data_IF_005035419835
#
_entry.id   IF_005035419835
#
_cell.length_a   1.000
_cell.length_b   1.000
_cell.length_c   1.000
_cell.angle_alpha   90.00
_cell.angle_beta   90.00
_cell.angle_gamma   90.00
#
_symmetry.space_group_name_H-M   'P 1'
#
loop_
_entity.id
_entity.type
_entity.pdbx_description
1 polymer ?
#
# COMPACT_ATOMS: atom_id res chain seq x y z
N UNK A 1 -3.67 26.18 -5.87
CA UNK A 1 -4.00 24.79 -5.64
C UNK A 1 -3.99 23.84 -4.56
N UNK A 2 -3.02 24.73 -3.50
CA UNK A 2 -2.88 24.58 -2.17
C UNK A 2 -4.46 24.55 -1.48
N UNK A 3 -5.28 25.26 -1.71
CA UNK A 3 -6.49 25.59 -0.80
C UNK A 3 -7.81 24.67 -1.69
N UNK A 4 -7.81 24.26 -2.75
CA UNK A 4 -8.49 23.24 -3.78
C UNK A 4 -8.21 21.61 -3.08
N UNK A 5 -6.92 21.90 -2.27
CA UNK A 5 -7.01 20.26 -2.44
C UNK A 5 -7.29 20.23 -0.85
N UNK A 6 -6.91 21.63 0.18
CA UNK A 6 -7.11 21.30 1.36
C UNK A 6 -8.51 21.46 1.87
N UNK A 7 -9.25 22.20 1.03
CA UNK A 7 -10.23 22.65 1.44
C UNK A 7 -11.57 21.14 1.74
N UNK A 8 -11.55 20.19 0.41
CA UNK A 8 -12.46 18.92 0.62
C UNK A 8 -11.39 18.00 2.17
N UNK A 9 -10.53 18.27 2.15
CA UNK A 9 -10.31 17.35 3.17
C UNK A 9 -10.70 18.27 4.76
N UNK A 10 -10.19 19.16 4.87
CA UNK A 10 -11.07 19.96 6.10
C UNK A 10 -11.99 19.95 6.18
N UNK A 11 -12.86 20.08 5.26
CA UNK A 11 -14.22 19.52 4.89
C UNK A 11 -14.84 18.26 5.34
N UNK A 12 -14.19 17.55 5.19
CA UNK A 12 -14.24 16.15 5.50
C UNK A 12 -13.88 15.28 6.82
N UNK A 13 -12.82 15.87 7.35
CA UNK A 13 -12.43 15.92 8.65
C UNK A 13 -13.38 16.43 9.88
N UNK A 14 -14.17 17.49 9.80
CA UNK A 14 -15.15 18.68 10.05
C UNK A 14 -15.87 17.43 10.45
N UNK A 15 -17.13 16.71 8.96
CA UNK A 15 -17.99 15.98 9.64
C UNK A 15 -17.46 14.90 10.24
N UNK A 16 -16.07 13.87 10.23
CA UNK A 16 -15.72 12.88 10.58
C UNK A 16 -15.78 13.32 11.78
N UNK A 17 -15.47 13.74 12.20
CA UNK A 17 -15.06 14.53 13.81
C UNK A 17 -16.86 14.95 14.53
N UNK A 18 -17.42 15.66 13.78
CA UNK A 18 -18.65 15.55 14.46
C UNK A 18 -19.43 14.36 14.21
N UNK A 19 -19.30 13.44 13.41
CA UNK A 19 -19.85 12.08 13.58
C UNK A 19 -19.72 10.96 14.24
N UNK A 20 -18.25 11.01 14.92
CA UNK A 20 -17.57 9.82 15.46
C UNK A 20 -16.87 10.26 16.80
N UNK A 21 -16.75 11.61 16.67
CA UNK A 21 -15.96 12.50 18.06
C UNK A 21 -14.56 12.09 18.31
N UNK A 22 -13.57 11.95 17.34
CA UNK A 22 -12.42 11.83 17.01
C UNK A 22 -11.39 12.47 15.69
N UNK A 23 -10.43 13.01 15.93
CA UNK A 23 -10.16 13.87 14.56
C UNK A 23 -9.68 12.46 13.89
N UNK A 24 -9.35 12.91 12.68
CA UNK A 24 -9.24 11.33 11.94
C UNK A 24 -9.50 11.99 9.93
N UNK A 25 -9.17 11.05 9.38
CA UNK A 25 -9.80 10.71 7.63
C UNK A 25 -10.54 9.41 8.02
N UNK A 26 -9.93 8.62 8.90
CA UNK A 26 -9.96 7.06 9.17
C UNK A 26 -9.97 6.78 10.30
N UNK A 27 -11.22 5.66 10.83
CA UNK A 27 -11.60 5.30 12.34
C UNK A 27 -10.43 4.12 12.97
N UNK A 28 -9.46 3.96 12.17
CA UNK A 28 -9.24 2.27 12.11
C UNK A 28 -7.44 2.03 12.45
N UNK A 29 -6.85 3.62 12.36
CA UNK A 29 -5.19 3.63 12.07
C UNK A 29 -4.92 3.10 13.18
N UNK A 30 -5.24 2.63 14.56
CA UNK A 30 -4.40 1.87 15.95
C UNK A 30 -4.92 0.37 15.24
N UNK A 31 -5.75 -0.03 14.91
CA UNK A 31 -6.37 -1.21 14.60
C UNK A 31 -5.73 -1.68 13.50
N UNK A 32 -5.02 -1.43 12.08
CA UNK A 32 -3.91 -1.60 11.45
C UNK A 32 -2.75 -1.58 11.57
N UNK A 33 -2.27 -0.32 12.23
CA UNK A 33 -0.82 -0.97 12.59
C UNK A 33 -0.74 -1.71 14.02
N UNK A 34 -1.81 -2.20 14.43
CA UNK A 34 -1.47 -2.75 15.44
C UNK A 34 -1.41 -4.39 14.38
N UNK A 35 -2.02 -5.06 13.61
CA UNK A 35 -2.32 -6.14 12.74
C UNK A 35 -0.63 -6.32 12.10
N UNK A 36 -0.44 -4.87 11.63
CA UNK A 36 0.72 -4.99 11.27
C UNK A 36 1.98 -5.62 12.15
N UNK A 37 2.29 -4.97 13.34
CA UNK A 37 3.15 -5.27 14.47
C UNK A 37 2.99 -6.55 14.64
N UNK A 38 1.93 -7.54 14.88
CA UNK A 38 1.96 -8.66 14.94
C UNK A 38 2.83 -9.57 14.21
N UNK A 39 3.04 -9.31 13.22
CA UNK A 39 4.25 -10.18 12.10
C UNK A 39 5.78 -10.13 12.81
N UNK A 40 5.85 -9.17 14.10
CA UNK A 40 7.39 -8.87 14.81
C UNK A 40 7.37 -8.84 16.14
N UNK A 41 6.07 -8.14 16.73
CA UNK A 41 6.10 -7.64 18.37
C UNK A 41 6.20 -9.54 19.08
N UNK A 42 7.49 -9.32 19.81
CA UNK A 42 7.36 -9.85 20.96
C UNK A 42 7.47 -9.17 22.45
N UNK A 43 6.64 -9.75 23.08
CA UNK A 43 5.83 -9.06 24.21
C UNK A 43 6.92 -9.59 25.61
N UNK A 44 7.78 -10.73 25.37
CA UNK A 44 8.56 -10.90 25.98
C UNK A 44 10.03 -10.23 25.93
N UNK A 45 10.13 -8.83 25.20
CA UNK A 45 11.07 -8.02 24.95
C UNK A 45 10.37 -7.03 25.65
N UNK A 46 9.48 -6.40 24.70
CA UNK A 46 8.21 -5.26 25.18
C UNK A 46 7.86 -4.68 26.39
N UNK A 47 7.50 -6.12 26.85
CA UNK A 47 6.79 -5.60 28.46
C UNK A 47 5.98 -5.04 28.38
N UNK A 48 4.96 -5.62 27.60
CA UNK A 48 3.49 -4.16 27.69
C UNK A 48 3.28 -4.12 29.19
N UNK A 49 2.49 -2.89 29.34
CA UNK A 49 1.89 -2.64 31.04
C UNK A 49 0.06 -4.12 30.83
N UNK A 50 -0.42 -4.14 31.59
CA UNK A 50 -1.34 -5.16 31.84
C UNK A 50 -2.60 -4.69 31.24
N UNK A 51 -3.12 -3.46 30.39
CA UNK A 51 -3.81 -3.56 29.62
C UNK A 51 -3.33 -3.62 27.94
N UNK A 52 -2.22 -3.65 28.00
CA UNK A 52 -1.86 -4.08 26.67
C UNK A 52 -1.24 -5.23 26.40
N UNK A 53 -1.00 -5.80 27.46
CA UNK A 53 -0.67 -7.26 27.36
C UNK A 53 -1.75 -8.14 27.04
N UNK A 54 -2.87 -7.89 27.01
CA UNK A 54 -4.23 -8.81 26.56
C UNK A 54 -3.68 -8.57 25.00
N UNK A 55 -3.58 -8.14 24.54
CA UNK A 55 -3.24 -8.33 23.18
C UNK A 55 -2.09 -8.81 22.62
N UNK A 56 -1.14 -9.53 23.54
CA UNK A 56 -0.34 -10.87 22.90
C UNK A 56 -0.85 -11.71 22.48
N UNK A 57 0.00 -12.30 21.54
CA UNK A 57 0.09 -13.21 20.86
C UNK A 57 0.94 -14.71 21.66
N UNK A 58 1.06 -15.30 22.27
CA UNK A 58 1.79 -16.23 22.74
C UNK A 58 2.39 -16.84 21.54
N UNK A 59 2.12 -17.32 20.46
CA UNK A 59 2.88 -17.58 19.27
C UNK A 59 4.75 -16.93 19.03
N UNK A 60 5.25 -17.40 18.91
CA UNK A 60 6.51 -16.53 18.08
C UNK A 60 6.42 -16.08 17.41
N UNK A 61 6.69 -15.29 16.50
CA UNK A 61 6.04 -14.64 15.33
C UNK A 61 6.48 -15.43 14.04
N UNK A 62 7.31 -15.99 13.68
CA UNK A 62 7.76 -17.43 12.75
C UNK A 62 6.46 -18.37 12.47
N UNK A 63 5.47 -18.25 13.51
CA UNK A 63 4.35 -19.35 13.67
C UNK A 63 2.93 -18.87 13.61
N UNK A 64 2.73 -17.01 13.36
CA UNK A 64 1.64 -16.38 13.45
C UNK A 64 1.10 -16.45 11.92
N UNK A 65 0.04 -16.51 11.83
CA UNK A 65 -0.70 -16.50 10.53
C UNK A 65 -0.43 -15.19 10.09
N UNK A 66 -0.84 -14.86 8.72
CA UNK A 66 -0.71 -13.72 8.42
C UNK A 66 -1.54 -12.34 9.18
N UNK A 67 -0.67 -11.01 8.71
CA UNK A 67 -0.60 -9.91 9.64
C UNK A 67 -2.56 -9.70 9.73
N UNK A 68 -3.68 -9.84 8.60
CA UNK A 68 -4.51 -9.51 8.92
C UNK A 68 -5.69 -10.43 9.66
N UNK A 69 -5.28 -11.28 9.97
CA UNK A 69 -6.26 -12.24 10.30
C UNK A 69 -6.30 -11.76 11.85
N UNK A 70 -5.16 -10.63 12.61
CA UNK A 70 -5.66 -10.04 13.89
C UNK A 70 -6.33 -9.11 13.61
N UNK A 71 -6.96 -8.60 12.76
CA UNK A 71 -7.99 -7.95 12.70
C UNK A 71 -9.02 -8.96 12.14
N UNK A 72 -9.24 -9.71 11.65
CA UNK A 72 -10.81 -10.37 10.95
C UNK A 72 -10.72 -11.96 11.51
N UNK A 73 -9.72 -12.36 12.45
CA UNK A 73 -10.06 -14.02 12.73
C UNK A 73 -10.48 -13.61 14.16
N UNK A 74 -11.66 -14.45 14.52
CA UNK A 74 -12.23 -14.52 16.01
C UNK A 74 -11.55 -14.90 16.72
N UNK A 75 -10.15 -15.83 16.61
CA UNK A 75 -9.25 -15.75 17.43
C UNK A 75 -8.11 -14.92 17.61
N UNK A 76 -8.14 -13.97 17.06
CA UNK A 76 -7.52 -12.57 17.43
C UNK A 76 -7.77 -12.22 18.89
N UNK A 77 -6.29 -11.34 19.62
CA UNK A 77 -6.94 -10.61 20.90
C UNK A 77 -7.77 -9.83 20.97
N UNK A 78 -7.43 -9.07 19.76
CA UNK A 78 -7.78 -7.78 19.58
C UNK A 78 -9.39 -8.08 19.27
N UNK A 79 -9.93 -8.76 18.38
CA UNK A 79 -11.25 -9.26 17.75
C UNK A 79 -11.70 -9.57 19.11
N UNK A 80 -11.27 -11.04 19.79
CA UNK A 80 -12.46 -11.09 20.65
C UNK A 80 -12.89 -9.95 22.24
N UNK A 81 -12.36 -8.66 21.92
CA UNK A 81 -12.26 -7.64 22.88
C UNK A 81 -13.51 -7.98 22.92
N UNK A 82 -14.50 -6.86 23.94
CA UNK A 82 -16.07 -6.64 23.79
C UNK A 82 -16.06 -5.47 22.51
N UNK A 83 -17.16 -5.33 22.18
CA UNK A 83 -17.55 -4.45 21.06
C UNK A 83 -17.06 -4.79 19.77
N UNK A 84 -17.38 -3.55 18.95
CA UNK A 84 -17.01 -3.78 17.30
C UNK A 84 -15.47 -3.12 17.55
N UNK A 85 -14.66 -4.09 16.59
CA UNK A 85 -13.43 -4.32 16.55
C UNK A 85 -12.39 -2.72 16.58
N UNK A 86 -13.21 -2.10 15.91
CA UNK A 86 -12.67 -0.65 15.25
C UNK A 86 -13.56 0.30 16.04
N UNK A 87 -13.76 -0.12 17.13
CA UNK A 87 -14.22 0.83 18.17
C UNK A 87 -13.45 1.95 18.42
N UNK A 88 -13.51 2.98 19.21
CA UNK A 88 -12.74 4.27 19.32
C UNK A 88 -12.26 3.86 20.46
N UNK A 89 -12.39 2.91 21.34
CA UNK A 89 -11.34 2.26 22.46
C UNK A 89 -10.52 1.54 21.90
N UNK A 90 -11.14 0.51 21.14
CA UNK A 90 -10.00 -0.47 20.80
C UNK A 90 -9.26 -0.21 19.77
N UNK A 91 -9.03 0.84 19.07
CA UNK A 91 -8.62 1.64 17.82
C UNK A 91 -7.20 2.15 18.56
N UNK A 92 -7.70 2.86 19.60
CA UNK A 92 -6.88 3.49 21.03
C UNK A 92 -6.10 2.42 21.50
N UNK A 93 -6.35 1.36 21.57
CA UNK A 93 -5.71 0.51 22.93
C UNK A 93 -4.87 -0.69 21.54
N UNK A 94 -5.28 -0.81 20.49
CA UNK A 94 -4.51 -1.32 19.30
C UNK A 94 -3.50 -0.34 18.85
N UNK A 95 -3.45 1.05 18.65
CA UNK A 95 -2.79 2.07 18.92
C UNK A 95 -1.46 2.17 19.59
N UNK A 96 -1.92 1.72 20.72
CA UNK A 96 -1.03 2.23 22.07
C UNK A 96 0.37 0.59 22.01
N UNK A 97 -0.29 -0.43 21.32
CA UNK A 97 0.03 -1.55 21.49
C UNK A 97 1.24 -1.20 20.78
N UNK A 98 0.42 -0.55 19.32
CA UNK A 98 1.53 -1.05 18.33
C UNK A 98 2.67 -0.07 18.18
N UNK A 99 2.57 1.40 18.92
CA UNK A 99 3.55 2.09 19.11
C UNK A 99 4.81 1.55 20.10
N UNK A 100 4.29 1.01 21.22
CA UNK A 100 5.07 0.04 21.98
C UNK A 100 5.88 -0.76 21.15
N UNK A 101 5.53 -1.50 20.59
CA UNK A 101 6.25 -2.60 19.61
C UNK A 101 7.11 -1.89 18.86
N UNK A 102 6.84 -1.01 18.01
CA UNK A 102 7.66 -0.27 16.81
C UNK A 102 9.23 0.27 18.27
N UNK A 103 8.75 1.26 18.61
CA UNK A 103 9.55 2.06 19.89
C UNK A 103 10.57 0.81 20.23
N UNK A 104 10.06 -0.33 20.91
CA UNK A 104 10.99 -1.29 21.61
C UNK A 104 11.68 -2.20 20.72
N UNK A 105 11.40 -2.75 19.46
CA UNK A 105 11.69 -3.25 18.06
C UNK A 105 11.68 -2.49 17.00
N UNK A 106 12.25 -1.08 16.97
CA UNK A 106 12.55 -0.42 15.62
C UNK A 106 13.51 -1.69 14.36
N UNK A 107 14.11 -2.33 14.62
CA UNK A 107 15.47 -2.91 13.78
C UNK A 107 13.87 -3.99 12.94
N UNK A 108 13.54 -4.94 13.87
CA UNK A 108 12.06 -5.64 13.23
C UNK A 108 11.17 -5.47 12.93
N UNK A 109 10.62 -3.89 13.30
CA UNK A 109 9.73 -3.48 12.07
C UNK A 109 10.41 -2.91 11.03
N UNK A 110 11.42 -2.24 10.67
CA UNK A 110 12.24 -1.94 9.54
C UNK A 110 12.07 -3.05 8.94
N UNK A 111 12.86 -4.25 9.28
CA UNK A 111 13.06 -5.91 8.57
C UNK A 111 11.66 -6.39 8.41
N UNK A 112 10.51 -6.26 8.90
CA UNK A 112 9.21 -6.54 8.76
C UNK A 112 8.88 -6.22 7.49
N UNK A 113 8.99 -4.45 7.23
CA UNK A 113 8.33 -3.40 6.55
C UNK A 113 9.20 -3.95 4.96
N UNK A 114 10.45 -4.11 5.19
CA UNK A 114 11.13 -4.60 3.80
C UNK A 114 10.77 -5.78 3.36
N UNK A 115 10.73 -6.47 4.57
CA UNK A 115 10.09 -8.33 3.98
C UNK A 115 8.66 -7.75 2.91
N UNK A 116 7.46 -7.08 3.37
CA UNK A 116 6.62 -6.86 2.79
C UNK A 116 7.05 -5.99 1.59
N UNK A 117 7.36 -4.72 1.63
CA UNK A 117 7.79 -4.41 0.25
C UNK A 117 8.09 -5.26 -0.90
N UNK A 118 9.90 -5.81 -0.57
CA UNK A 118 10.07 -7.33 -1.59
C UNK A 118 9.08 -7.67 -2.13
N UNK A 119 7.84 -8.35 -1.78
CA UNK A 119 6.72 -9.04 -2.48
C UNK A 119 6.48 -8.18 -3.75
N UNK A 120 6.55 -7.06 -3.62
CA UNK A 120 5.78 -6.14 -4.79
C UNK A 120 6.93 -6.03 -6.06
N UNK A 121 8.27 -6.98 -5.59
CA UNK A 121 9.29 -7.07 -6.43
C UNK A 121 9.89 -8.25 -7.00
N UNK A 122 8.68 -9.46 -6.90
CA UNK A 122 8.72 -10.99 -7.32
C UNK A 122 8.60 -10.86 -8.44
N UNK A 123 9.67 -12.06 -9.26
CA UNK A 123 9.55 -12.21 -10.76
C UNK A 123 8.13 -13.14 -10.88
N UNK A 124 7.75 -13.59 -10.53
CA UNK A 124 5.86 -14.32 -10.01
C UNK A 124 5.10 -13.31 -9.03
N UNK A 125 3.86 -14.42 -9.07
CA UNK A 125 3.22 -13.49 -8.60
C UNK A 125 2.68 -14.26 -7.62
N UNK A 126 3.08 -14.16 -5.95
CA UNK A 126 3.25 -15.64 -4.89
C UNK A 126 1.96 -15.02 -4.34
N UNK A 127 0.96 -16.13 -4.15
CA UNK A 127 0.08 -16.57 -3.12
C UNK A 127 0.23 -15.86 -2.04
N UNK A 128 -0.48 -14.16 -1.48
CA UNK A 128 -0.42 -14.16 -0.61
C UNK A 128 -1.62 -12.30 -0.12
N UNK A 129 -1.90 -12.69 0.69
CA UNK A 129 -1.49 -13.35 2.45
C UNK A 129 -2.15 -14.52 2.57
N UNK A 130 -2.61 -14.81 1.35
CA UNK A 130 -3.72 -16.38 1.42
C UNK A 130 -4.33 -16.55 0.10
N UNK A 131 -5.09 -17.72 -0.07
CA UNK A 131 -5.32 -18.13 -1.29
C UNK A 131 -7.05 -17.26 -1.61
N UNK A 132 -7.88 -16.87 -0.20
CA UNK A 132 -8.99 -16.22 -0.71
C UNK A 132 -8.43 -15.28 -1.24
N UNK A 133 -7.86 -14.40 -0.66
CA UNK A 133 -7.72 -12.92 -0.62
C UNK A 133 -6.61 -12.69 -2.41
N UNK A 134 -5.75 -13.57 -2.77
CA UNK A 134 -5.34 -13.68 -3.82
C UNK A 134 -5.91 -13.95 -5.30
N UNK A 135 -7.85 -14.87 -4.74
CA UNK A 135 -8.13 -15.61 -5.75
C UNK A 135 -9.35 -14.45 -6.16
N UNK A 136 -9.08 -12.87 -5.49
CA UNK A 136 -9.97 -12.22 -5.56
C UNK A 136 -9.64 -11.26 -6.98
N UNK A 137 -8.49 -11.33 -7.01
CA UNK A 137 -7.64 -10.73 -8.34
C UNK A 137 -7.52 -11.58 -9.40
N UNK A 138 -7.81 -12.95 -9.32
CA UNK A 138 -7.93 -13.65 -10.96
C UNK A 138 -9.57 -13.68 -11.45
N UNK A 139 -9.60 -14.12 -12.42
CA UNK A 139 -10.90 -14.35 -12.94
C UNK A 139 -11.16 -15.73 -13.22
N UNK A 140 -11.95 -15.91 -12.56
CA UNK A 140 -12.42 -17.18 -11.69
C UNK A 140 -13.08 -18.49 -12.77
N UNK A 141 -12.82 -19.42 -12.81
CA UNK A 141 -13.33 -20.68 -13.68
C UNK A 141 -14.65 -21.01 -13.63
N UNK A 142 -15.31 -21.03 -12.22
CA UNK A 142 -16.24 -21.32 -11.73
C UNK A 142 -16.77 -20.15 -10.73
N UNK A 143 -18.25 -20.11 -10.14
CA UNK A 143 -19.03 -18.90 -9.38
C UNK A 143 -17.95 -19.16 -8.03
N UNK A 144 -17.48 -18.33 -8.09
CA UNK A 144 -16.79 -18.32 -6.73
C UNK A 144 -17.82 -18.73 -4.98
N UNK A 145 -17.48 -19.66 -3.98
CA UNK A 145 -18.39 -19.81 -3.39
C UNK A 145 -18.57 -17.95 -2.57
N UNK A 146 -19.91 -18.08 -1.50
CA UNK A 146 -20.21 -17.12 -0.85
C UNK A 146 -18.86 -16.73 -0.10
N UNK A 147 -18.65 -15.56 0.67
CA UNK A 147 -17.51 -15.30 1.56
C UNK A 147 -17.45 -15.92 2.81
N UNK A 148 -16.51 -16.18 2.85
CA UNK A 148 -15.84 -17.14 4.03
C UNK A 148 -16.16 -16.39 5.47
N UNK A 149 -15.49 -15.12 5.75
CA UNK A 149 -15.10 -14.45 6.68
C UNK A 149 -16.23 -13.43 7.00
N UNK A 150 -16.62 -13.20 8.05
CA UNK A 150 -17.66 -12.65 8.90
C UNK A 150 -18.11 -11.10 8.36
N UNK A 151 -16.93 -10.37 7.96
CA UNK A 151 -17.47 -8.66 7.59
C UNK A 151 -17.77 -9.00 5.93
N UNK A 152 -16.98 -9.99 5.42
CA UNK A 152 -17.83 -10.18 3.66
C UNK A 152 -19.05 -10.74 3.78
N UNK A 153 -19.40 -11.36 4.70
CA UNK A 153 -20.97 -11.98 4.77
C UNK A 153 -21.79 -11.18 5.20
N UNK A 154 -21.24 -9.72 6.26
CA UNK A 154 -22.43 -8.73 6.34
C UNK A 154 -22.58 -7.63 4.91
N UNK A 155 -21.45 -7.58 4.03
CA UNK A 155 -21.55 -7.18 2.63
C UNK A 155 -22.06 -7.54 2.06
N UNK A 156 -22.15 -9.28 1.45
CA UNK A 156 -23.05 -9.97 1.13
C UNK A 156 -24.59 -10.14 1.28
N UNK A 157 -25.47 -9.90 2.64
CA UNK A 157 -26.33 -9.93 3.06
C UNK A 157 -26.84 -8.02 2.53
N UNK A 158 -25.89 -7.43 2.51
CA UNK A 158 -26.08 -6.27 2.37
C UNK A 158 -26.42 -5.61 0.73
N UNK A 159 -25.52 -6.36 0.03
CA UNK A 159 -25.56 -6.45 -1.43
C UNK A 159 -27.04 -7.16 -1.80
N UNK A 160 -27.21 -8.27 -1.05
CA UNK A 160 -28.51 -9.05 -1.70
C UNK A 160 -29.68 -8.39 -1.33
N UNK A 161 -29.86 -7.30 -0.32
CA UNK A 161 -31.01 -5.78 -0.04
C UNK A 161 -30.86 -5.44 -2.03
N UNK A 162 -29.62 -4.97 -1.99
CA UNK A 162 -29.51 -3.67 -3.18
C UNK A 162 -30.09 -4.79 -4.29
N UNK A 163 -29.23 -5.80 -4.49
CA UNK A 163 -30.03 -6.54 -5.91
C UNK A 163 -31.14 -6.98 -5.77
N UNK A 164 -32.18 -7.23 -4.66
CA UNK A 164 -33.43 -7.67 -4.31
C UNK A 164 -33.40 -9.26 -4.58
N UNK A 165 -32.12 -9.66 -4.82
CA UNK A 165 -31.80 -11.30 -4.81
C UNK A 165 -30.19 -11.82 -4.37
N UNK A 166 -29.98 -12.83 -4.55
CA UNK A 166 -29.08 -13.34 -4.42
C UNK A 166 -27.75 -13.35 -5.28
N UNK A 167 -26.54 -12.84 -5.04
CA UNK A 167 -25.55 -11.88 -5.31
C UNK A 167 -24.86 -13.14 -5.76
N UNK A 168 -24.42 -13.00 -7.30
CA UNK A 168 -23.53 -14.63 -7.36
C UNK A 168 -22.65 -13.71 -9.22
N UNK A 169 -21.52 -14.29 -8.91
CA UNK A 169 -21.04 -13.63 -10.26
C UNK A 169 -21.27 -15.17 -11.35
N UNK A 170 -21.94 -14.25 -12.62
CA UNK A 170 -22.38 -14.68 -13.90
C UNK A 170 -20.99 -14.86 -14.52
N UNK A 171 -20.14 -16.22 -14.99
CA UNK A 171 -19.63 -16.63 -16.07
C UNK A 171 -19.57 -16.86 -17.32
N UNK A 172 -19.50 -15.53 -18.07
CA UNK A 172 -20.47 -15.54 -19.56
C UNK A 172 -18.92 -15.79 -20.52
N UNK A 173 -18.66 -17.63 -21.11
CA UNK A 173 -17.95 -17.76 -22.35
C UNK A 173 -18.23 -17.12 -23.44
N UNK A 174 -17.40 -17.00 -24.30
CA UNK A 174 -16.00 -17.04 -24.40
C UNK A 174 -15.52 -16.03 -24.09
N UNK A 175 -15.60 -15.21 -23.40
CA UNK A 175 -15.23 -13.78 -22.74
C UNK A 175 -14.37 -13.56 -21.74
N UNK A 176 -15.13 -14.95 -21.05
CA UNK A 176 -14.49 -14.94 -19.42
C UNK A 176 -13.09 -15.72 -19.82
N UNK A 177 -13.13 -16.80 -20.62
CA UNK A 177 -11.92 -17.67 -21.10
C UNK A 177 -10.71 -16.44 -21.93
N UNK A 178 -10.89 -15.65 -22.23
CA UNK A 178 -9.73 -14.89 -23.40
C UNK A 178 -9.60 -13.69 -21.95
N UNK A 179 -10.32 -13.56 -21.18
CA UNK A 179 -9.67 -12.29 -20.02
C UNK A 179 -8.98 -13.46 -19.31
N UNK A 180 -9.11 -14.76 -18.98
CA UNK A 180 -8.24 -15.68 -17.79
C UNK A 180 -7.11 -15.70 -19.19
N UNK A 181 -6.85 -15.57 -20.10
CA UNK A 181 -5.78 -16.12 -21.10
C UNK A 181 -5.12 -14.87 -21.06
N UNK A 182 -5.87 -13.87 -21.32
CA UNK A 182 -5.06 -12.59 -21.10
C UNK A 182 -3.88 -12.32 -19.74
N UNK A 183 -4.85 -12.65 -18.90
CA UNK A 183 -4.50 -12.07 -17.78
C UNK A 183 -3.07 -13.41 -17.34
N UNK A 184 -3.03 -14.28 -17.89
CA UNK A 184 -1.91 -15.47 -17.83
C UNK A 184 -0.91 -15.05 -18.31
N UNK A 185 -0.97 -14.21 -19.57
CA UNK A 185 -0.11 -14.02 -20.44
C UNK A 185 0.24 -12.87 -19.97
N UNK A 186 -0.34 -11.98 -20.21
CA UNK A 186 -0.11 -10.10 -19.89
C UNK A 186 0.05 -9.83 -19.08
N UNK A 187 1.46 -9.81 -18.28
CA UNK A 187 1.64 -9.03 -16.45
C UNK A 187 2.79 -8.52 -16.87
N UNK A 188 3.19 -7.23 -16.16
CA UNK A 188 3.95 -6.66 -15.59
C UNK A 188 4.86 -7.23 -14.36
N UNK A 189 5.93 -8.39 -14.32
CA UNK A 189 6.61 -8.78 -13.33
C UNK A 189 6.87 -7.77 -12.34
N UNK A 190 7.06 -8.37 -11.16
CA UNK A 190 7.32 -7.11 -9.98
C UNK A 190 8.75 -6.20 -10.45
N UNK A 191 9.57 -7.21 -10.55
CA UNK A 191 11.28 -7.05 -11.14
C UNK A 191 10.98 -6.17 -12.49
N UNK A 192 10.48 -5.71 -13.11
CA UNK A 192 9.99 -5.54 -14.33
C UNK A 192 9.49 -3.49 -13.46
N UNK A 193 8.40 -3.99 -12.83
CA UNK A 193 7.73 -2.56 -12.20
C UNK A 193 8.96 -1.89 -11.33
N UNK A 194 10.12 -2.76 -10.80
CA UNK A 194 10.98 -2.21 -10.00
C UNK A 194 12.48 -1.51 -11.54
N UNK A 195 12.65 -2.17 -12.21
CA UNK A 195 12.97 -1.76 -13.33
C UNK A 195 12.80 0.08 -13.57
N UNK A 196 11.25 0.25 -13.95
CA UNK A 196 10.45 1.25 -14.58
C UNK A 196 10.56 1.76 -13.00
N UNK A 197 10.62 1.66 -11.92
CA UNK A 197 10.71 2.55 -10.90
C UNK A 197 12.08 3.58 -10.74
N UNK A 198 13.53 2.41 -10.57
CA UNK A 198 15.06 3.31 -10.90
C UNK A 198 14.89 3.67 -12.32
N UNK A 199 14.17 4.02 -13.41
CA UNK A 199 14.63 4.62 -15.04
C UNK A 199 14.73 6.68 -13.96
N UNK A 200 13.96 6.99 -13.36
CA UNK A 200 14.11 8.14 -12.78
C UNK A 200 15.81 8.60 -12.32
N UNK A 201 15.82 7.94 -10.98
CA UNK A 201 17.10 7.61 -10.15
C UNK A 201 18.11 7.31 -10.75
N UNK A 202 18.07 6.82 -11.92
CA UNK A 202 19.09 6.20 -12.97
C UNK A 202 19.27 6.97 -13.64
N UNK A 203 18.26 8.19 -14.50
CA UNK A 203 18.60 9.16 -15.12
C UNK A 203 19.19 10.56 -14.61
N UNK A 204 19.03 10.06 -13.39
CA UNK A 204 19.63 11.95 -12.65
C UNK A 204 20.73 11.30 -12.34
N UNK A 205 21.38 10.40 -11.93
CA UNK A 205 22.80 9.81 -11.63
C UNK A 205 23.29 9.74 -12.57
N UNK A 206 23.29 9.09 -14.07
CA UNK A 206 23.94 9.69 -15.30
C UNK A 206 24.24 10.86 -15.46
N UNK A 207 23.07 11.84 -15.12
CA UNK A 207 23.45 13.16 -15.53
C UNK A 207 24.15 14.15 -14.88
N UNK A 208 24.25 13.30 -13.43
CA UNK A 208 25.63 13.81 -13.05
C UNK A 208 26.76 13.66 -12.82
N UNK A 209 26.88 12.49 -13.21
CA UNK A 209 27.97 11.95 -13.77
C UNK A 209 28.69 12.73 -14.76
N UNK A 210 28.04 12.87 -16.07
CA UNK A 210 28.41 13.49 -16.96
C UNK A 210 28.54 14.99 -16.72
N UNK A 211 27.77 15.37 -15.51
CA UNK A 211 28.35 16.88 -15.26
C UNK A 211 29.77 17.11 -14.63
N UNK A 212 29.27 15.91 -13.81
CA UNK A 212 30.90 15.97 -12.99
C UNK A 212 32.28 15.49 -13.53
N UNK A 213 31.84 14.93 -14.73
CA UNK A 213 33.14 14.31 -16.10
C UNK A 213 33.61 16.05 -16.47
N UNK A 214 32.14 16.96 -17.11
CA UNK A 214 32.63 18.68 -16.95
C UNK A 214 32.94 19.07 -16.88
N UNK A 215 32.79 18.86 -15.59
CA UNK A 215 33.09 20.10 -14.58
C UNK A 215 34.26 19.72 -13.67
N UNK A 216 35.13 18.69 -14.08
CA UNK A 216 36.50 18.43 -13.06
C UNK A 216 36.19 18.17 -11.48
N UNK A 217 35.04 18.66 -11.21
CA UNK A 217 34.63 18.10 -9.71
C UNK A 217 32.84 17.99 -9.61
N UNK A 218 32.80 17.11 -8.36
CA UNK A 218 31.40 16.37 -7.95
C UNK A 218 30.61 17.62 -7.25
N UNK A 219 31.47 18.50 -6.26
CA UNK A 219 30.82 19.13 -5.63
C UNK A 219 30.14 20.45 -6.78
N UNK A 220 30.90 20.70 -7.92
CA UNK A 220 30.14 21.26 -8.58
C UNK A 220 29.21 20.94 -9.45
N UNK A 221 28.99 19.29 -9.61
CA UNK A 221 27.47 18.77 -10.54
C UNK A 221 26.32 18.79 -9.43
N UNK A 222 26.63 18.91 -7.95
CA UNK A 222 25.58 18.75 -6.95
C UNK A 222 25.27 20.39 -6.80
N UNK A 223 26.25 21.18 -6.92
CA UNK A 223 25.54 22.80 -6.69
C UNK A 223 24.40 23.12 -7.61
N UNK A 224 24.36 22.11 -8.92
CA UNK A 224 23.49 22.71 -9.72
C UNK A 224 21.97 21.54 -9.47
N UNK A 225 22.51 20.90 -8.87
CA UNK A 225 20.91 20.06 -8.59
C UNK A 225 20.22 20.23 -7.16
N UNK A 226 18.71 20.40 -7.31
CA UNK A 226 17.47 20.23 -8.40
C UNK A 226 17.75 20.90 -9.43
N UNK A 227 17.47 20.79 -10.32
CA UNK A 227 17.02 21.71 -11.82
C UNK A 227 16.12 22.57 -11.28
N UNK A 228 16.74 23.89 -11.48
CA UNK A 228 16.34 25.51 -11.03
C UNK A 228 14.47 25.22 -12.02
N UNK A 229 14.28 24.39 -13.02
CA UNK A 229 13.03 24.60 -14.02
C UNK A 229 12.29 23.57 -12.89
N UNK A 230 11.14 24.17 -12.92
CA UNK A 230 10.17 23.43 -12.26
C UNK A 230 9.61 22.36 -13.64
N UNK A 231 9.35 22.30 -14.84
CA UNK A 231 9.57 21.15 -15.86
C UNK A 231 9.90 20.39 -15.72
N UNK A 232 11.04 20.30 -14.63
CA UNK A 232 12.32 19.01 -15.04
C UNK A 232 11.99 18.41 -13.47
N UNK A 233 11.40 18.34 -13.02
CA UNK A 233 10.68 17.82 -11.48
C UNK A 233 9.65 17.30 -11.81
N UNK A 234 8.77 17.70 -12.88
CA UNK A 234 7.16 16.97 -12.56
C UNK A 234 7.22 15.62 -12.73
N UNK A 235 8.05 14.56 -12.79
CA UNK A 235 8.17 13.17 -12.90
C UNK A 235 8.11 12.90 -11.29
N UNK A 236 8.60 13.57 -10.31
CA UNK A 236 8.61 13.73 -8.69
C UNK A 236 7.04 13.29 -8.53
N UNK A 237 6.54 13.84 -8.62
CA UNK A 237 5.24 13.79 -8.33
C UNK A 237 4.44 12.21 -8.66
N UNK A 238 4.05 11.59 -9.44
CA UNK A 238 3.87 10.60 -9.72
C UNK A 238 4.53 9.50 -9.54
N UNK A 239 6.51 9.57 -9.17
CA UNK A 239 7.15 8.56 -8.53
C UNK A 239 6.90 8.54 -7.36
N UNK A 240 6.57 9.48 -7.15
CA UNK A 240 6.66 9.83 -4.99
C UNK A 240 5.03 9.30 -5.13
N UNK A 241 4.38 9.21 -5.62
CA UNK A 241 2.71 9.00 -5.26
C UNK A 241 3.06 7.20 -5.51
N UNK A 242 3.80 6.61 -6.38
CA UNK A 242 3.55 5.31 -6.75
C UNK A 242 4.90 4.10 -5.48
N UNK A 243 5.75 5.21 -4.87
CA UNK A 243 6.53 4.96 -3.82
C UNK A 243 5.40 4.91 -2.42
N UNK A 244 4.60 6.11 -2.79
CA UNK A 244 3.86 5.74 -1.08
C UNK A 244 2.84 4.93 -1.35
N UNK A 245 2.02 4.54 -2.32
CA UNK A 245 0.96 3.52 -2.95
C UNK A 245 1.92 2.06 -2.12
N UNK A 246 3.10 2.11 -2.45
CA UNK A 246 3.74 0.81 -2.26
C UNK A 246 4.32 0.27 -0.83
N UNK A 247 4.90 1.72 -0.28
CA UNK A 247 5.53 1.68 1.22
C UNK A 247 4.03 1.95 2.26
N UNK A 248 3.45 2.43 1.98
CA UNK A 248 2.15 2.79 3.15
C UNK A 248 1.69 1.27 3.89
N UNK A 249 0.96 0.75 2.53
CA UNK A 249 0.60 -0.46 3.21
C UNK A 249 1.46 -1.57 3.59
N UNK A 250 2.44 -1.83 3.53
CA UNK A 250 3.67 -2.36 3.96
C UNK A 250 4.36 -1.94 5.55
N UNK A 251 4.17 -0.79 5.63
CA UNK A 251 4.25 -0.23 6.60
C UNK A 251 3.18 0.14 7.50
N UNK A 252 2.12 0.01 7.20
CA UNK A 252 0.58 -0.07 8.36
C UNK A 252 -0.18 -1.01 8.42
N UNK A 253 -0.16 -1.90 7.83
CA UNK A 253 -1.14 -3.15 7.24
C UNK A 253 -0.15 -4.24 6.61
N UNK A 254 -0.23 -4.91 5.80
CA UNK A 254 0.12 -5.53 5.20
C UNK A 254 0.55 -5.80 3.29
N UNK A 255 1.35 -5.86 2.59
CA UNK A 255 1.64 -6.22 0.85
C UNK A 255 0.02 -7.18 0.88
N UNK A 256 -0.73 -6.02 -0.41
CA UNK A 256 -1.92 -6.58 -1.48
C UNK A 256 -1.23 -6.05 -2.69
N UNK A 257 -2.08 -6.77 -3.69
CA UNK A 257 -1.38 -6.40 -5.20
C UNK A 257 -2.81 -5.36 -5.48
N UNK A 258 -3.42 -4.89 -4.96
CA UNK A 258 -4.50 -3.51 -5.36
C UNK A 258 -3.72 -2.54 -4.89
N UNK A 259 -2.47 -2.39 -4.06
CA UNK A 259 -1.80 -1.33 -4.02
C UNK A 259 -0.51 -0.93 -4.99
N UNK A 260 -0.18 -2.26 -5.49
CA UNK A 260 1.04 -2.62 -6.81
C UNK A 260 0.09 -1.71 -8.36
N UNK A 261 -0.93 -2.14 -8.70
CA UNK A 261 -1.90 -2.26 -9.55
C UNK A 261 -2.00 -0.57 -9.87
N UNK A 262 -2.58 0.32 -9.05
CA UNK A 262 -2.39 1.97 -9.20
C UNK A 262 -0.90 2.66 -9.35
N UNK A 263 0.14 1.78 -8.37
CA UNK A 263 1.41 2.46 -8.62
C UNK A 263 2.34 2.20 -10.24
N UNK A 264 1.51 0.99 -10.81
CA UNK A 264 2.41 0.85 -12.56
C UNK A 264 2.40 2.07 -13.07
N UNK A 265 0.80 2.58 -13.63
CA UNK A 265 0.89 3.84 -14.39
C UNK A 265 1.35 4.96 -14.09
N UNK A 266 1.65 5.29 -12.60
CA UNK A 266 2.27 6.27 -11.51
C UNK A 266 3.81 6.00 -12.16
N UNK A 267 4.09 4.89 -11.88
CA UNK A 267 5.65 5.00 -12.39
C UNK A 267 6.44 4.68 -13.60
N UNK A 268 5.60 4.20 -14.54
CA UNK A 268 5.36 4.53 -15.88
C UNK A 268 5.45 5.99 -16.17
N UNK A 269 4.31 6.88 -16.11
CA UNK A 269 4.50 8.27 -16.41
C UNK A 269 5.66 9.00 -16.15
N UNK A 270 6.22 8.45 -14.63
CA UNK A 270 7.63 9.15 -14.49
C UNK A 270 8.71 8.67 -14.68
N UNK A 271 8.98 7.80 -15.21
CA UNK A 271 9.88 7.25 -16.30
C UNK A 271 9.81 7.74 -17.56
N UNK A 272 8.65 7.81 -18.29
CA UNK A 272 8.68 8.44 -19.71
C UNK A 272 8.96 10.13 -19.60
N UNK A 273 8.36 10.89 -18.61
CA UNK A 273 8.11 12.58 -18.32
C UNK A 273 9.90 12.28 -17.79
N UNK A 274 10.67 11.80 -16.74
CA UNK A 274 11.89 11.43 -16.47
C UNK A 274 13.11 11.71 -17.74
N UNK A 275 12.76 11.36 -19.01
CA UNK A 275 13.66 10.45 -19.95
C UNK A 275 13.40 11.60 -21.39
N UNK A 276 11.97 12.01 -21.10
CA UNK A 276 11.35 12.58 -22.20
C UNK A 276 12.33 14.18 -22.56
N UNK A 277 12.76 13.68 -24.10
CA UNK A 277 13.34 15.30 -24.33
C UNK A 277 12.78 16.50 -24.80
N UNK A 278 12.91 17.59 -24.10
CA UNK A 278 12.47 19.00 -23.85
C UNK A 278 12.86 18.91 -25.84
N UNK A 279 11.88 18.85 -26.69
CA UNK A 279 12.22 19.52 -27.96
C UNK A 279 12.39 20.83 -28.25
N UNK A 280 13.12 21.34 -28.44
CA UNK A 280 13.68 22.89 -28.48
C UNK A 280 12.89 23.55 -29.42
N UNK A 281 11.70 23.37 -29.97
CA UNK A 281 10.92 23.79 -31.12
C UNK A 281 10.59 25.03 -30.69
N UNK A 282 11.13 26.03 -30.95
CA UNK A 282 10.78 27.56 -31.46
C UNK A 282 11.89 28.48 -31.21
N UNK A 283 12.38 29.48 -32.04
CA UNK A 283 12.41 29.71 -33.16
C UNK A 283 13.82 29.94 -34.21
N UNK A 284 13.48 28.95 -35.54
CA UNK A 284 14.27 29.22 -36.70
C UNK A 284 13.42 29.58 -37.86
N UNK A 285 12.38 30.01 -37.72
CA UNK A 285 11.42 30.59 -38.72
C UNK A 285 11.15 32.16 -38.38
N UNK A 286 12.15 32.99 -38.45
CA UNK A 286 11.86 34.37 -38.91
C UNK A 286 13.31 35.08 -39.65
N UNK A 287 14.45 34.35 -40.16
CA UNK A 287 14.64 35.25 -40.87
C UNK A 287 14.51 35.12 -42.90
#
# INVERSE_FOLDING_TARGET
MAAAALIPIFIYGGWFYASHQRAGLVGANGVFLYARTMSFADCSVMRPPPDLAQLCDPLPPSMRPPSQEYIWSVDSPLVRRPGITFSAANDSLAGRFALLAIRSQPLAYVGSVLSELTRTFAWDRPVYPDAEVYAYYEFPERPPPPPGRYPARVGAEAAKVYEEGEIGTRIVEPFAGVLRAYQDVVHLPGIGLLAVLLIPPGAVLVRLVRRARRLGTVRGAISGFPPRSWKRAVWTLPWTVAWVLLVTPAAVAEFDYRYVLPAVPLATLAAVICVRREDTQADTLSQ
#
